data_IF_761048030090
#
_entry.id   IF_761048030090
#
_cell.length_a   1.000
_cell.length_b   1.000
_cell.length_c   1.000
_cell.angle_alpha   90.00
_cell.angle_beta   90.00
_cell.angle_gamma   90.00
#
_symmetry.space_group_name_H-M   'P 1'
#
loop_
_entity.id
_entity.type
_entity.pdbx_description
1 polymer ?
#
# COMPACT_ATOMS: atom_id res chain seq x y z
N UNK A 1 -8.85 25.88 -17.67
CA UNK A 1 -9.13 24.79 -16.80
C UNK A 1 -7.77 24.40 -17.51
N UNK A 2 -7.18 23.88 -16.38
CA UNK A 2 -5.54 23.31 -16.96
C UNK A 2 -5.43 21.63 -17.17
N UNK A 3 -6.29 21.22 -17.25
CA UNK A 3 -6.23 19.64 -16.82
C UNK A 3 -7.81 19.23 -16.61
N UNK A 4 -8.15 18.18 -17.57
CA UNK A 4 -9.40 17.52 -17.54
C UNK A 4 -9.60 15.78 -17.90
N UNK A 5 -10.28 14.86 -17.24
CA UNK A 5 -10.39 13.67 -17.55
C UNK A 5 -11.86 13.50 -17.43
N UNK A 6 -11.75 11.74 -18.24
CA UNK A 6 -13.65 11.38 -17.87
C UNK A 6 -13.92 10.88 -16.44
N UNK A 7 -14.53 9.99 -16.48
CA UNK A 7 -15.15 9.59 -15.22
C UNK A 7 -14.39 7.79 -15.06
N UNK A 8 -13.30 7.50 -16.06
CA UNK A 8 -12.70 6.20 -15.81
C UNK A 8 -11.56 6.33 -16.13
N UNK A 9 -10.79 7.72 -16.15
CA UNK A 9 -9.60 8.14 -15.99
C UNK A 9 -9.78 8.56 -14.19
N UNK A 10 -8.14 8.54 -14.25
CA UNK A 10 -7.74 9.12 -12.83
C UNK A 10 -6.39 10.47 -13.16
N UNK A 11 -6.64 11.34 -12.01
CA UNK A 11 -6.30 12.66 -12.05
C UNK A 11 -6.12 13.34 -10.90
N UNK A 12 -5.06 13.27 -9.82
CA UNK A 12 -4.78 14.03 -8.81
C UNK A 12 -3.49 14.89 -8.54
N UNK A 13 -3.74 15.66 -7.77
CA UNK A 13 -1.97 16.20 -7.25
C UNK A 13 -1.64 15.30 -6.06
N UNK A 14 -0.03 14.80 -6.06
CA UNK A 14 -0.17 14.25 -5.00
C UNK A 14 1.06 14.92 -3.74
N UNK A 15 1.86 15.65 -4.58
CA UNK A 15 3.01 16.71 -3.47
C UNK A 15 3.15 18.05 -4.68
N UNK A 16 3.41 19.25 -3.72
CA UNK A 16 4.24 20.39 -4.82
C UNK A 16 5.91 20.22 -4.82
N UNK A 17 6.44 20.74 -5.48
CA UNK A 17 8.29 20.75 -5.51
C UNK A 17 7.71 21.93 -4.19
N UNK A 18 8.84 22.37 -3.78
CA UNK A 18 9.59 23.24 -2.82
C UNK A 18 9.39 24.67 -3.55
N UNK A 19 10.15 25.23 -4.87
CA UNK A 19 9.66 25.95 -5.72
C UNK A 19 8.11 26.38 -6.37
N UNK A 20 7.15 25.35 -5.82
CA UNK A 20 5.73 26.02 -6.51
C UNK A 20 6.01 26.39 -7.78
N UNK A 21 6.29 25.83 -8.41
CA UNK A 21 6.03 25.88 -9.47
C UNK A 21 5.90 24.50 -10.35
N UNK A 22 5.93 23.39 -10.01
CA UNK A 22 5.46 22.34 -10.50
C UNK A 22 4.58 21.38 -9.13
N UNK A 23 4.09 20.57 -9.56
CA UNK A 23 3.50 19.46 -8.83
C UNK A 23 3.28 18.12 -9.10
N UNK A 24 3.75 17.20 -8.53
CA UNK A 24 3.88 15.48 -8.90
C UNK A 24 2.01 15.35 -9.28
N UNK A 25 1.83 14.91 -10.41
CA UNK A 25 1.05 14.66 -10.99
C UNK A 25 -0.13 12.99 -10.73
N UNK A 26 -0.60 12.55 -10.36
CA UNK A 26 -0.59 11.03 -10.52
C UNK A 26 -2.10 10.71 -11.67
N UNK A 27 -1.99 10.36 -12.72
CA UNK A 27 -3.09 10.44 -14.04
C UNK A 27 -2.89 9.30 -14.31
N UNK A 28 -3.87 8.32 -15.21
CA UNK A 28 -4.19 7.61 -16.32
C UNK A 28 -4.72 8.66 -17.23
N UNK A 29 -4.72 9.30 -17.45
CA UNK A 29 -5.26 9.69 -18.90
C UNK A 29 -4.24 9.78 -20.28
N UNK A 30 -5.10 9.56 -21.01
CA UNK A 30 -4.92 8.99 -21.83
C UNK A 30 -5.15 7.47 -22.45
N UNK A 31 -5.57 7.34 -23.83
CA UNK A 31 -6.58 5.95 -24.37
C UNK A 31 -5.52 4.72 -24.13
N UNK A 32 -4.03 4.88 -24.24
CA UNK A 32 -2.82 3.58 -24.04
C UNK A 32 -2.70 3.84 -22.72
N UNK A 33 -2.94 4.37 -21.79
CA UNK A 33 -2.22 4.66 -20.30
C UNK A 33 -3.44 3.54 -19.61
N UNK A 34 -3.54 2.46 -19.42
CA UNK A 34 -4.55 1.91 -18.38
C UNK A 34 -4.15 1.95 -17.05
N UNK A 35 -3.04 1.57 -16.42
CA UNK A 35 -2.01 2.26 -14.60
C UNK A 35 -1.88 3.57 -14.75
N UNK A 36 -2.53 4.21 -13.72
CA UNK A 36 -1.93 5.41 -12.94
C UNK A 36 -0.58 5.61 -13.06
N UNK A 37 -0.22 6.63 -13.47
CA UNK A 37 1.61 6.72 -13.60
C UNK A 37 1.82 8.20 -12.85
N UNK A 38 2.92 8.30 -12.34
CA UNK A 38 3.32 10.21 -11.79
C UNK A 38 4.24 10.71 -13.37
N UNK A 39 3.53 11.84 -13.01
CA UNK A 39 4.47 12.64 -13.77
C UNK A 39 4.62 14.19 -12.40
N UNK A 40 5.15 15.00 -13.66
CA UNK A 40 5.66 16.13 -12.67
C UNK A 40 4.81 17.36 -14.39
N UNK A 41 3.81 18.18 -13.21
CA UNK A 41 3.22 18.77 -14.09
C UNK A 41 3.27 20.59 -13.89
N UNK A 42 3.67 21.45 -14.80
CA UNK A 42 4.08 22.72 -14.38
C UNK A 42 2.84 23.51 -14.21
N UNK A 43 2.63 24.54 -13.25
CA UNK A 43 0.94 25.28 -12.90
C UNK A 43 0.85 26.25 -13.59
N UNK A 44 1.83 26.97 -14.18
CA UNK A 44 1.59 27.56 -14.83
C UNK A 44 1.28 27.39 -16.54
N UNK A 45 2.12 26.55 -17.39
CA UNK A 45 2.16 26.21 -18.41
C UNK A 45 0.89 24.77 -18.74
N UNK A 46 0.80 23.94 -17.46
CA UNK A 46 0.19 22.71 -17.72
C UNK A 46 0.94 21.84 -18.68
N UNK A 47 1.96 22.30 -18.76
CA UNK A 47 3.40 20.84 -19.48
C UNK A 47 3.28 19.63 -18.48
N UNK A 48 3.21 18.67 -19.03
CA UNK A 48 3.37 17.58 -18.08
C UNK A 48 4.84 16.15 -18.57
N UNK A 49 5.19 16.40 -17.31
CA UNK A 49 7.11 15.04 -18.03
C UNK A 49 6.54 14.11 -17.28
N UNK A 50 6.99 13.02 -17.75
CA UNK A 50 6.64 11.85 -17.17
C UNK A 50 7.61 11.49 -16.21
N UNK A 51 7.37 10.73 -15.02
CA UNK A 51 8.55 10.24 -13.81
C UNK A 51 8.91 8.92 -14.05
N UNK A 52 7.45 8.45 -12.93
CA UNK A 52 7.77 7.28 -13.28
C UNK A 52 6.71 5.97 -13.20
N UNK A 53 6.33 4.67 -13.48
CA UNK A 53 5.22 3.88 -13.44
C UNK A 53 5.40 2.60 -12.48
N UNK A 54 4.76 2.23 -12.72
CA UNK A 54 5.32 0.33 -11.66
C UNK A 54 6.05 -0.12 -12.66
N UNK A 55 7.67 -0.71 -11.93
CA UNK A 55 8.08 -1.72 -12.70
C UNK A 55 7.55 -3.09 -13.42
N UNK A 56 6.61 -3.81 -12.72
CA UNK A 56 6.52 -4.76 -13.00
C UNK A 56 5.16 -4.42 -13.95
N UNK A 57 4.36 -3.17 -14.40
CA UNK A 57 3.37 -2.94 -14.93
C UNK A 57 2.51 -3.55 -14.81
N UNK A 58 1.80 -3.84 -13.32
CA UNK A 58 0.77 -4.82 -12.82
C UNK A 58 0.09 -3.57 -11.83
N UNK A 59 -0.08 -2.72 -11.37
CA UNK A 59 0.14 -2.05 -10.53
C UNK A 59 -0.36 -0.32 -10.49
N UNK A 60 -1.60 0.35 -10.47
CA UNK A 60 -1.90 1.39 -10.33
C UNK A 60 -0.15 2.36 -9.61
N UNK A 61 -0.04 3.37 -9.46
CA UNK A 61 0.29 4.48 -8.91
C UNK A 61 0.04 4.50 -6.95
N UNK A 62 0.57 3.33 -6.44
CA UNK A 62 0.56 3.31 -4.82
C UNK A 62 0.35 5.05 -4.29
N UNK A 63 1.98 5.55 -3.70
CA UNK A 63 2.10 6.49 -3.53
C UNK A 63 3.25 6.94 -3.56
N UNK A 64 3.26 8.16 -2.60
CA UNK A 64 5.20 8.54 -2.50
C UNK A 64 4.91 9.38 -0.68
N UNK A 65 6.19 8.91 -0.37
CA UNK A 65 6.58 10.10 0.74
C UNK A 65 7.51 11.33 0.30
N UNK A 66 7.21 12.10 1.04
CA UNK A 66 7.85 13.62 0.75
C UNK A 66 8.39 13.95 2.21
N UNK A 67 10.03 14.60 1.98
CA UNK A 67 9.95 15.44 3.63
C UNK A 67 9.57 16.33 3.60
N UNK A 68 8.96 16.54 4.55
CA UNK A 68 8.53 17.73 5.77
C UNK A 68 9.30 18.78 5.61
N UNK A 69 10.94 18.82 5.48
CA UNK A 69 11.77 19.66 5.36
C UNK A 69 12.20 20.03 4.36
N UNK A 70 12.53 18.76 3.30
CA UNK A 70 12.85 19.63 2.06
C UNK A 70 11.76 19.53 0.89
N UNK A 71 11.27 19.00 0.95
CA UNK A 71 10.06 18.69 0.22
C UNK A 71 10.84 17.78 -0.96
N UNK A 72 11.55 16.91 -0.57
CA UNK A 72 12.71 16.03 -1.62
C UNK A 72 11.41 14.53 -1.61
N UNK A 73 11.51 13.82 -2.81
CA UNK A 73 10.99 12.75 -2.84
C UNK A 73 11.88 11.68 -1.95
N UNK A 74 11.09 10.98 -1.17
CA UNK A 74 11.97 9.95 0.36
C UNK A 74 11.82 8.58 -0.54
N UNK A 75 10.03 8.02 -1.18
CA UNK A 75 9.80 6.96 -1.97
C UNK A 75 9.04 6.67 -2.81
N UNK A 76 8.86 6.30 -4.06
CA UNK A 76 7.30 5.87 -4.39
C UNK A 76 7.00 4.62 -4.04
N UNK A 77 6.11 3.80 -3.89
CA UNK A 77 5.35 3.02 -3.62
C UNK A 77 4.11 2.60 -4.56
N UNK A 78 4.15 0.70 -4.78
CA UNK A 78 3.15 0.33 -5.97
C UNK A 78 3.06 -0.60 -5.41
N UNK A 79 1.60 -1.04 -5.09
CA UNK A 79 0.60 -2.78 -4.38
C UNK A 79 0.27 -3.02 -5.61
N UNK A 80 0.70 -4.53 -5.61
CA UNK A 80 -0.15 -5.50 -6.57
C UNK A 80 -0.65 -6.37 -5.36
N UNK A 81 0.36 -7.12 -4.75
CA UNK A 81 0.07 -8.09 -3.65
C UNK A 81 0.68 -7.79 -1.83
N UNK A 82 2.23 -6.71 -2.01
CA UNK A 82 2.53 -6.65 -1.44
C UNK A 82 2.90 -5.01 -1.82
N UNK A 83 3.12 -4.20 -0.85
CA UNK A 83 3.74 -2.58 -0.79
C UNK A 83 5.12 -2.72 -1.25
N UNK A 84 5.70 -2.81 -2.70
CA UNK A 84 6.78 -2.27 -2.93
C UNK A 84 7.66 -0.79 -2.67
N UNK A 85 8.52 -0.40 -2.28
CA UNK A 85 8.88 0.72 -2.28
C UNK A 85 10.35 0.96 -3.51
N UNK A 86 10.02 2.06 -3.57
CA UNK A 86 11.29 2.58 -4.35
C UNK A 86 11.87 3.92 -3.64
N UNK A 87 12.93 4.19 -3.23
CA UNK A 87 13.29 4.92 -2.63
C UNK A 87 14.62 5.56 -3.72
N UNK A 88 14.32 7.31 -3.21
CA UNK A 88 15.03 8.28 -4.01
C UNK A 88 15.93 9.15 -2.84
N UNK A 89 15.50 8.69 -1.67
CA UNK A 89 16.83 9.41 -0.89
C UNK A 89 17.46 8.46 0.03
N UNK A 90 18.95 8.43 -0.30
CA UNK A 90 19.87 7.31 0.55
C UNK A 90 19.67 7.22 1.74
N UNK A 91 19.59 8.07 1.64
CA UNK A 91 19.58 8.57 3.99
C UNK A 91 18.22 7.89 4.61
N UNK A 92 16.88 8.36 3.92
CA UNK A 92 15.93 7.80 4.04
C UNK A 92 16.11 6.25 4.41
N UNK A 93 16.20 5.78 3.13
CA UNK A 93 16.09 4.63 3.31
C UNK A 93 17.20 3.87 3.68
N UNK A 94 18.12 4.28 4.38
CA UNK A 94 19.20 3.61 5.19
C UNK A 94 18.46 3.75 7.06
N UNK A 95 17.76 4.68 6.59
CA UNK A 95 16.58 4.43 8.09
C UNK A 95 15.67 3.36 7.92
N UNK A 96 14.93 3.45 6.95
CA UNK A 96 14.06 2.60 7.25
C UNK A 96 14.55 0.91 6.86
N UNK A 97 16.10 0.50 6.37
CA UNK A 97 16.16 -0.48 6.21
C UNK A 97 16.86 -0.58 7.81
N UNK A 98 17.17 0.20 8.26
CA UNK A 98 17.60 0.02 9.99
C UNK A 98 16.31 -0.24 10.99
N UNK A 99 15.40 -0.03 10.77
CA UNK A 99 13.93 -0.11 11.89
C UNK A 99 13.75 -1.98 11.21
N UNK A 100 13.90 -1.98 9.59
CA UNK A 100 13.48 -3.11 9.15
C UNK A 100 14.10 -3.98 9.88
N UNK A 101 15.39 -4.26 9.88
CA UNK A 101 16.49 -5.16 10.25
C UNK A 101 16.16 -5.02 12.13
N UNK A 102 15.89 -4.27 12.72
CA UNK A 102 15.39 -4.68 14.16
C UNK A 102 14.01 -5.29 14.27
N UNK A 103 13.19 -4.88 13.28
CA UNK A 103 11.63 -5.70 13.70
C UNK A 103 11.60 -6.36 13.21
N UNK A 104 12.64 -7.27 11.69
CA UNK A 104 12.21 -7.95 11.29
C UNK A 104 11.14 -8.46 10.13
N UNK A 105 10.61 -9.79 9.43
CA UNK A 105 9.47 -9.47 8.29
C UNK A 105 8.35 -8.99 8.66
N UNK A 106 8.28 -7.80 9.26
CA UNK A 106 6.84 -7.14 9.38
C UNK A 106 7.13 -5.96 8.23
N UNK A 107 5.37 -5.28 7.90
CA UNK A 107 5.20 -4.31 7.01
C UNK A 107 5.62 -3.17 8.18
N UNK A 108 6.73 -2.02 7.80
CA UNK A 108 6.76 -0.47 8.44
C UNK A 108 6.11 0.19 7.96
N UNK A 109 5.78 1.59 8.30
CA UNK A 109 5.25 2.87 8.23
C UNK A 109 5.58 3.72 8.91
N UNK A 110 6.50 4.55 8.46
CA UNK A 110 7.18 6.04 8.71
C UNK A 110 6.28 7.06 8.87
N UNK A 111 5.68 7.86 9.56
CA UNK A 111 4.67 8.96 9.97
C UNK A 111 4.92 10.23 10.87
N UNK A 112 4.41 10.89 10.89
CA UNK A 112 4.24 12.37 11.87
C UNK A 112 5.54 12.59 12.31
N UNK A 113 6.40 12.99 11.34
CA UNK A 113 7.74 13.84 11.64
C UNK A 113 7.48 14.74 12.71
N UNK A 114 8.93 15.10 13.52
CA UNK A 114 9.22 16.25 14.22
C UNK A 114 9.30 17.19 12.38
N UNK A 115 9.01 18.55 12.64
CA UNK A 115 9.55 19.41 11.93
C UNK A 115 11.00 19.25 11.28
N UNK A 116 11.35 19.26 11.59
CA UNK A 116 13.14 18.73 11.65
C UNK A 116 13.74 17.08 11.26
N UNK A 117 12.67 16.32 10.94
CA UNK A 117 12.61 15.23 11.01
C UNK A 117 13.48 13.91 11.94
N UNK A 118 13.72 14.61 12.87
CA UNK A 118 14.89 13.83 13.76
C UNK A 118 13.52 12.67 14.47
N UNK A 119 12.25 12.58 14.63
CA UNK A 119 11.59 12.40 15.58
C UNK A 119 10.57 11.53 14.39
N UNK A 120 10.23 10.17 14.28
CA UNK A 120 9.42 9.86 13.66
C UNK A 120 7.97 8.71 14.67
N UNK A 121 7.24 8.59 14.80
CA UNK A 121 6.28 7.75 14.41
C UNK A 121 6.19 6.49 13.67
N UNK A 122 6.65 4.89 13.93
CA UNK A 122 6.74 4.25 13.16
C UNK A 122 5.99 3.10 13.71
N UNK A 123 4.72 2.39 12.51
CA UNK A 123 4.06 1.16 12.93
C UNK A 123 4.22 -0.04 12.21
N UNK A 124 4.35 -1.16 12.73
CA UNK A 124 5.26 -2.35 12.48
C UNK A 124 3.78 -3.47 12.31
N UNK A 125 3.60 -4.12 11.19
CA UNK A 125 2.63 -4.62 11.32
C UNK A 125 2.75 -5.86 10.66
N UNK A 126 2.18 -7.21 10.48
CA UNK A 126 1.48 -8.19 9.71
C UNK A 126 0.30 -8.73 9.42
N UNK A 127 0.11 -9.88 8.43
CA UNK A 127 -1.18 -10.32 8.47
C UNK A 127 -1.54 -10.88 9.52
N UNK A 128 -0.57 -11.96 10.27
CA UNK A 128 -0.92 -12.45 11.82
C UNK A 128 -0.36 -11.48 12.99
N UNK A 129 -0.39 -9.96 12.69
CA UNK A 129 0.12 -9.17 13.96
C UNK A 129 -0.70 -7.94 14.02
N UNK A 130 -2.12 -7.20 14.35
CA UNK A 130 -2.34 -5.83 14.15
C UNK A 130 -1.15 -5.12 14.47
N UNK A 131 -0.03 -5.45 14.72
CA UNK A 131 1.12 -3.98 14.86
C UNK A 131 1.27 -3.87 16.24
N UNK A 132 2.64 -2.90 16.23
CA UNK A 132 2.87 -2.58 17.21
C UNK A 132 3.36 -1.05 16.92
N UNK A 133 3.14 -0.05 17.68
CA UNK A 133 3.94 1.55 17.74
C UNK A 133 5.05 1.99 18.43
N UNK A 134 6.06 2.50 17.52
CA UNK A 134 7.23 2.82 18.08
C UNK A 134 7.62 4.33 17.81
N UNK A 135 8.48 4.84 18.76
CA UNK A 135 8.79 6.57 18.38
C UNK A 135 10.39 5.94 17.91
N UNK A 136 10.90 6.63 16.58
CA UNK A 136 11.77 6.25 16.38
C UNK A 136 12.80 7.82 16.17
N UNK A 137 13.99 7.66 16.90
CA UNK A 137 15.07 8.76 16.87
C UNK A 137 16.03 8.28 15.74
N UNK A 138 16.03 9.35 14.75
CA UNK A 138 16.99 9.45 13.96
C UNK A 138 17.95 9.82 13.83
N UNK A 139 18.67 10.75 14.99
CA UNK A 139 19.60 10.82 15.25
C UNK A 139 20.62 9.89 16.02
N UNK A 140 19.92 9.49 17.09
CA UNK A 140 20.64 7.93 17.60
C UNK A 140 20.48 6.72 17.12
N UNK A 141 19.27 6.78 15.81
CA UNK A 141 18.93 5.24 15.46
C UNK A 141 18.21 4.35 16.37
N UNK A 142 17.69 4.93 17.50
CA UNK A 142 16.64 4.17 18.02
C UNK A 142 15.18 4.55 18.20
N UNK A 143 14.68 2.81 17.78
CA UNK A 143 13.75 2.83 18.39
C UNK A 143 12.81 2.38 19.36
N UNK A 144 12.26 3.34 20.41
CA UNK A 144 11.60 3.24 21.40
C UNK A 144 9.98 2.75 21.45
N UNK A 145 9.66 1.14 21.93
CA UNK A 145 8.12 1.00 21.65
C UNK A 145 7.26 1.95 22.79
N UNK A 146 6.32 2.09 21.81
CA UNK A 146 5.06 2.92 22.52
C UNK A 146 3.85 2.34 23.09
N UNK A 147 3.01 1.72 22.40
CA UNK A 147 2.56 0.68 22.47
C UNK A 147 2.08 -0.32 21.33
N UNK A 148 0.77 -1.14 21.81
CA UNK A 148 0.39 -2.04 20.89
C UNK A 148 -0.87 -1.84 20.87
N UNK A 149 -1.45 -1.76 19.96
CA UNK A 149 -3.11 -1.62 19.47
C UNK A 149 -3.87 -2.69 20.16
N UNK A 150 -4.11 -3.77 20.08
CA UNK A 150 -4.51 -5.18 20.71
C UNK A 150 -3.69 -6.21 21.58
N UNK A 151 -3.02 -5.69 22.87
CA UNK A 151 -1.88 -6.35 23.32
C UNK A 151 -2.65 -7.73 24.31
N UNK A 152 -4.24 -8.21 24.03
CA UNK A 152 -4.63 -8.88 24.35
C UNK A 152 -5.24 -10.13 23.22
N UNK A 153 -4.46 -9.93 22.22
CA UNK A 153 -4.75 -10.83 20.56
C UNK A 153 -3.59 -11.33 21.06
N UNK A 154 -4.09 -13.17 20.77
CA UNK A 154 -3.10 -14.09 20.83
C UNK A 154 -2.70 -14.18 19.38
N UNK A 155 -2.02 -13.89 18.90
CA UNK A 155 -1.34 -13.74 17.29
C UNK A 155 -0.88 -15.06 16.77
N UNK A 156 -0.86 -16.24 17.71
CA UNK A 156 0.03 -17.54 17.66
C UNK A 156 -1.16 -17.85 16.87
N UNK A 157 -2.60 -17.96 17.14
CA UNK A 157 -3.79 -18.66 17.01
C UNK A 157 -4.35 -17.38 15.60
N UNK A 158 -3.51 -16.58 14.96
CA UNK A 158 -4.23 -15.63 14.05
C UNK A 158 -3.60 -16.41 12.57
N UNK A 159 -4.21 -16.83 11.49
CA UNK A 159 -3.87 -17.43 10.27
C UNK A 159 -2.76 -16.44 8.98
N UNK A 160 -2.16 -16.73 8.65
CA UNK A 160 -1.18 -16.10 7.69
C UNK A 160 -2.40 -16.17 6.51
N UNK A 161 -2.26 -14.56 5.71
CA UNK A 161 -2.91 -14.48 4.51
C UNK A 161 -1.98 -14.49 3.13
N UNK A 162 -2.28 -15.20 2.28
CA UNK A 162 -1.98 -15.57 1.34
C UNK A 162 -2.13 -14.46 0.31
N UNK A 163 -1.31 -14.10 -1.11
CA UNK A 163 -2.00 -13.44 -1.99
C UNK A 163 -2.41 -14.76 -2.92
N UNK A 164 -2.78 -14.77 -3.77
CA UNK A 164 -3.60 -15.74 -4.94
C UNK A 164 -3.91 -15.12 -6.01
N UNK A 165 -3.98 -15.74 -7.59
CA UNK A 165 -4.59 -15.08 -8.66
C UNK A 165 -5.25 -16.40 -9.18
N UNK A 166 -6.47 -16.21 -9.88
CA UNK A 166 -7.05 -16.89 -10.39
C UNK A 166 -8.15 -16.24 -11.74
N UNK A 167 -8.45 -17.04 -12.72
CA UNK A 167 -9.26 -16.56 -13.78
C UNK A 167 -10.40 -16.36 -13.18
N UNK A 168 -11.30 -15.31 -13.98
CA UNK A 168 -13.05 -14.60 -13.86
C UNK A 168 -13.51 -15.98 -14.91
N UNK A 169 -14.33 -16.12 -15.07
CA UNK A 169 -15.35 -16.52 -16.25
C UNK A 169 -15.17 -16.11 -17.57
N UNK A 170 -14.76 -15.11 -17.85
CA UNK A 170 -14.08 -14.20 -18.84
C UNK A 170 -13.05 -14.35 -18.85
N UNK A 171 -11.78 -14.53 -18.16
CA UNK A 171 -10.13 -15.28 -18.84
C UNK A 171 -9.20 -13.83 -17.86
N UNK A 172 -10.09 -12.72 -17.45
CA UNK A 172 -9.65 -11.98 -16.73
C UNK A 172 -9.13 -12.63 -15.57
N UNK A 173 -7.94 -11.99 -15.10
CA UNK A 173 -6.93 -12.63 -14.27
C UNK A 173 -7.27 -11.81 -12.88
N UNK A 174 -7.90 -12.27 -11.70
CA UNK A 174 -8.22 -11.66 -10.41
C UNK A 174 -7.35 -12.10 -9.27
N UNK A 175 -7.03 -10.98 -8.93
CA UNK A 175 -6.05 -11.43 -7.26
C UNK A 175 -6.96 -10.84 -6.28
N UNK A 176 -7.02 -11.64 -5.33
CA UNK A 176 -7.09 -11.95 -4.07
C UNK A 176 -6.31 -12.24 -3.11
N UNK A 177 -6.67 -12.10 -1.72
CA UNK A 177 -6.37 -12.90 -0.67
C UNK A 177 -6.83 -14.21 0.35
N UNK A 178 -6.11 -14.83 0.42
CA UNK A 178 -6.32 -16.04 0.87
C UNK A 178 -6.52 -16.24 2.71
N UNK A 179 -6.74 -16.59 3.20
CA UNK A 179 -6.46 -17.06 4.58
C UNK A 179 -7.01 -18.46 4.96
N UNK A 180 -6.59 -19.20 5.22
CA UNK A 180 -6.40 -20.92 5.78
C UNK A 180 -6.65 -21.14 6.94
N UNK A 181 -7.57 -22.02 7.60
CA UNK A 181 -7.98 -21.70 9.33
C UNK A 181 -6.60 -22.81 9.58
N UNK A 182 -5.96 -22.22 10.67
CA UNK A 182 -5.16 -22.95 11.46
C UNK A 182 -5.34 -24.15 12.20
N UNK A 183 -4.87 -25.24 11.75
CA UNK A 183 -4.72 -26.95 12.35
C UNK A 183 -6.59 -27.45 11.79
N UNK A 184 -6.76 -27.14 11.07
CA UNK A 184 -7.80 -28.24 10.02
C UNK A 184 -7.66 -28.71 8.30
N UNK A 185 -6.19 -28.56 8.22
CA UNK A 185 -6.13 -29.09 6.64
C UNK A 185 -5.92 -27.71 5.72
N UNK A 186 -5.88 -27.99 4.77
CA UNK A 186 -5.94 -27.34 3.44
C UNK A 186 -6.91 -27.25 2.44
N UNK A 187 -7.67 -28.63 2.69
CA UNK A 187 -9.03 -29.04 1.86
C UNK A 187 -10.10 -29.40 2.48
N UNK A 188 -10.98 -29.26 1.67
CA UNK A 188 -12.41 -29.93 1.77
C UNK A 188 -13.34 -28.86 2.60
N UNK A 189 -12.36 -27.34 3.07
CA UNK A 189 -12.85 -26.73 3.77
C UNK A 189 -14.23 -26.13 3.78
N UNK A 190 -15.11 -25.96 4.04
CA UNK A 190 -16.01 -24.69 4.10
C UNK A 190 -15.35 -23.24 3.91
N UNK A 191 -15.93 -22.56 3.01
CA UNK A 191 -15.32 -21.44 2.69
C UNK A 191 -16.08 -20.38 2.50
N UNK A 192 -15.77 -18.65 2.92
CA UNK A 192 -16.28 -17.90 3.13
C UNK A 192 -15.90 -16.99 1.79
N UNK A 193 -16.67 -16.18 0.81
CA UNK A 193 -15.99 -14.91 0.34
C UNK A 193 -16.59 -14.35 0.68
N UNK A 194 -15.49 -12.56 1.04
CA UNK A 194 -15.76 -12.00 1.64
C UNK A 194 -15.21 -10.63 0.78
N UNK A 195 -16.35 -9.80 -0.45
CA UNK A 195 -16.35 -8.95 -1.09
C UNK A 195 -15.65 -7.64 -0.31
N UNK A 196 -14.89 -6.79 -0.54
CA UNK A 196 -14.60 -5.57 0.01
C UNK A 196 -16.13 -4.88 -0.38
N UNK A 197 -16.30 -3.36 0.32
CA UNK A 197 -16.99 -2.69 -0.06
C UNK A 197 -16.56 -1.71 -0.69
N UNK A 198 -17.38 -0.49 -1.46
CA UNK A 198 -16.86 0.21 -2.15
C UNK A 198 -17.10 2.05 -2.35
N UNK A 199 -17.41 2.99 -2.86
CA UNK A 199 -17.59 2.71 -4.40
C UNK A 199 -16.00 2.51 -5.39
N UNK A 200 -15.11 2.78 -4.45
CA UNK A 200 -13.54 2.80 -5.43
C UNK A 200 -12.63 2.15 -4.08
N UNK A 201 -12.68 1.10 -4.49
CA UNK A 201 -11.52 0.26 -2.85
C UNK A 201 -11.25 -1.26 -3.10
N UNK A 202 -10.48 -1.66 -2.37
CA UNK A 202 -9.69 -2.75 -2.45
C UNK A 202 -9.16 -3.60 -1.04
N UNK A 203 -8.98 -4.98 -0.80
CA UNK A 203 -8.54 -5.41 0.15
C UNK A 203 -6.90 -5.03 -0.34
N UNK A 204 -6.35 -5.22 0.86
CA UNK A 204 -4.71 -5.71 1.15
C UNK A 204 -4.39 -6.25 2.22
N UNK A 205 -3.04 -6.88 1.26
CA UNK A 205 -2.05 -7.77 2.61
C UNK A 205 -2.23 -7.23 3.83
N UNK A 206 -2.26 -7.92 5.15
CA UNK A 206 -2.16 -7.36 6.68
C UNK A 206 -3.37 -8.02 7.31
N UNK A 207 -3.45 -7.57 8.65
CA UNK A 207 -4.55 -8.12 9.50
C UNK A 207 -5.56 -7.60 9.20
N UNK A 208 -7.13 -8.67 8.88
CA UNK A 208 -8.01 -8.65 8.91
C UNK A 208 -8.58 -9.28 9.82
N UNK A 209 -9.56 -8.81 10.68
CA UNK A 209 -10.01 -9.00 11.90
C UNK A 209 -11.17 -9.76 11.57
N UNK A 210 -11.94 -9.60 10.31
CA UNK A 210 -13.05 -10.32 9.96
C UNK A 210 -12.31 -11.55 9.11
N UNK A 211 -11.31 -12.07 8.25
CA UNK A 211 -11.23 -12.75 8.18
C UNK A 211 -9.90 -13.97 9.27
N UNK A 212 -9.50 -13.34 10.20
CA UNK A 212 -9.28 -13.76 11.27
C UNK A 212 -10.18 -14.29 12.10
N UNK A 213 -11.39 -13.96 12.22
CA UNK A 213 -12.28 -14.38 12.96
C UNK A 213 -13.27 -15.64 12.41
N UNK A 214 -13.10 -15.38 11.14
CA UNK A 214 -14.07 -16.48 10.26
C UNK A 214 -12.87 -17.48 10.48
N UNK A 215 -11.71 -17.73 9.55
CA UNK A 215 -10.77 -19.01 10.00
C UNK A 215 -10.52 -19.25 10.93
N UNK A 216 -10.51 -18.73 12.31
CA UNK A 216 -10.44 -19.10 13.29
C UNK A 216 -11.88 -20.43 14.06
N UNK A 217 -12.67 -19.98 12.99
CA UNK A 217 -13.99 -20.74 13.19
C UNK A 217 -13.97 -21.78 12.02
N UNK A 218 -12.67 -22.38 11.57
CA UNK A 218 -12.87 -23.68 10.77
C UNK A 218 -13.10 -22.85 9.38
N UNK A 219 -12.87 -22.09 8.50
CA UNK A 219 -13.59 -21.23 7.50
C UNK A 219 -12.08 -21.41 6.55
N UNK A 220 -12.42 -21.39 4.98
CA UNK A 220 -11.54 -21.20 4.57
C UNK A 220 -12.01 -19.30 3.92
N UNK A 221 -11.20 -18.33 3.94
CA UNK A 221 -11.86 -17.18 3.50
C UNK A 221 -10.81 -16.47 2.58
N UNK A 222 -11.75 -16.24 1.53
CA UNK A 222 -11.07 -15.56 0.36
C UNK A 222 -11.99 -13.91 0.02
N UNK A 223 -10.81 -13.05 0.03
CA UNK A 223 -11.03 -11.77 -0.37
C UNK A 223 -10.17 -11.12 -1.78
N UNK A 224 -11.65 -11.46 -2.57
CA UNK A 224 -10.72 -10.90 -4.01
C UNK A 224 -11.27 -9.39 -3.85
N UNK A 225 -9.82 -9.17 -4.82
CA UNK A 225 -9.98 -7.98 -5.54
C UNK A 225 -10.75 -7.71 -7.23
N UNK A 226 -11.67 -7.82 -7.10
CA UNK A 226 -12.84 -7.98 -8.10
C UNK A 226 -12.62 -7.29 -9.03
N UNK A 227 -13.50 -7.31 -10.27
CA UNK A 227 -13.62 -6.32 -11.53
C UNK A 227 -14.19 -4.89 -10.81
N UNK A 228 -13.10 -3.94 -11.19
CA UNK A 228 -13.96 -2.41 -10.27
C UNK A 228 -12.92 -2.11 -9.07
N UNK A 229 -12.40 -3.31 -8.54
CA UNK A 229 -11.36 -2.78 -7.38
C UNK A 229 -10.24 -1.36 -8.19
N UNK A 230 -9.98 -0.84 -7.45
CA UNK A 230 -8.93 -0.08 -6.93
C UNK A 230 -7.72 -0.33 -7.50
N UNK A 231 -5.97 0.10 -7.75
CA UNK A 231 -4.83 -0.50 -8.30
C UNK A 231 -4.87 -1.19 -9.26
N UNK A 232 -5.28 -1.78 -10.37
CA UNK A 232 -5.32 -2.32 -11.26
C UNK A 232 -5.41 -1.83 -12.60
N UNK A 233 -5.49 -0.71 -13.02
CA UNK A 233 -5.90 0.45 -14.08
C UNK A 233 -7.38 0.06 -14.51
N UNK A 234 -7.63 1.15 -15.32
CA UNK A 234 -8.83 1.37 -15.81
C UNK A 234 -9.49 0.38 -17.00
N UNK A 235 -8.61 -0.55 -17.03
CA UNK A 235 -8.90 -1.94 -17.85
C UNK A 235 -9.55 -2.87 -17.01
N UNK A 236 -9.33 -2.46 -15.73
CA UNK A 236 -9.91 -3.65 -14.63
C UNK A 236 -11.37 -3.44 -14.13
N UNK A 237 -11.76 -2.20 -14.77
CA UNK A 237 -13.03 -1.46 -14.82
C UNK A 237 -14.37 -2.30 -15.46
#
# INVERSE_FOLDING_TARGET
MLYSWTVLETAYPSAFQADNTHFYLVSNVGDDVNLTQLYLMNIETGEKEFVEKDPENRADFGGMAISDKTLDVLFTSYTYERTQRFFKNEEFENHFNTVKAELGDVEVSFFSPTNDENFWMVNAWSDTDPGSVYLYDAENRELTFQYQPRPNLPIEHLSPMTSITYPSSDGLEIQAYLVLPKGFGDKDLPMVVVPHGGPWARDYWGYNSYAQFMANRGYAVLLPNFRGSTGFGKDYF
#
